data_IF_420022440599
#
_entry.id   IF_420022440599
#
_cell.length_a   1.000
_cell.length_b   1.000
_cell.length_c   1.000
_cell.angle_alpha   90.00
_cell.angle_beta   90.00
_cell.angle_gamma   90.00
#
_symmetry.space_group_name_H-M   'P 1'
#
loop_
_entity.id
_entity.type
_entity.pdbx_description
1 polymer ?
#
# COMPACT_ATOMS: atom_id res chain seq x y z
N UNK A 1 2.15 -15.83 -23.97
CA UNK A 1 2.87 -14.70 -24.20
C UNK A 1 3.01 -13.91 -22.81
N UNK A 2 4.09 -13.37 -22.21
CA UNK A 2 4.02 -12.67 -21.29
C UNK A 2 4.44 -11.23 -21.56
N UNK A 3 3.24 -10.70 -21.90
CA UNK A 3 3.24 -9.10 -22.29
C UNK A 3 3.88 -8.52 -21.07
N UNK A 4 5.15 -7.52 -21.09
CA UNK A 4 5.90 -6.94 -20.02
C UNK A 4 5.07 -5.66 -20.64
N UNK A 5 3.80 -5.30 -20.43
CA UNK A 5 3.47 -3.70 -20.42
C UNK A 5 4.39 -3.18 -19.56
N UNK A 6 5.16 -2.72 -19.91
CA UNK A 6 6.29 -1.59 -18.93
C UNK A 6 5.30 -0.62 -19.69
N UNK A 7 4.62 -0.07 -18.97
CA UNK A 7 4.10 1.70 -18.83
C UNK A 7 4.72 2.10 -17.74
N UNK A 8 5.37 3.12 -17.89
CA UNK A 8 6.10 4.12 -16.88
C UNK A 8 4.61 4.51 -15.86
N UNK A 9 5.17 4.82 -14.42
CA UNK A 9 4.14 5.60 -13.88
C UNK A 9 3.70 6.79 -14.06
N UNK A 10 4.56 7.34 -15.18
CA UNK A 10 3.62 8.29 -15.86
C UNK A 10 2.98 8.12 -16.58
N UNK A 11 2.87 7.47 -17.54
CA UNK A 11 1.72 6.64 -18.63
C UNK A 11 0.83 6.56 -17.98
N UNK A 12 0.77 5.34 -16.90
CA UNK A 12 -0.59 5.27 -16.20
C UNK A 12 -1.00 6.40 -15.20
N UNK A 13 -0.41 7.31 -15.00
CA UNK A 13 -0.95 8.19 -14.19
C UNK A 13 -1.87 8.92 -14.94
N UNK A 14 -1.60 9.43 -16.30
CA UNK A 14 -1.86 10.02 -17.48
C UNK A 14 -3.45 9.34 -17.84
N UNK A 15 -3.09 8.24 -17.95
CA UNK A 15 -4.15 7.45 -18.41
C UNK A 15 -5.93 7.03 -17.39
N UNK A 16 -5.10 7.50 -16.07
CA UNK A 16 -6.42 7.46 -14.67
C UNK A 16 -6.55 8.90 -15.02
N UNK A 17 -5.69 9.76 -15.19
CA UNK A 17 -6.10 11.04 -14.96
C UNK A 17 -7.39 11.28 -16.18
N UNK A 18 -6.84 10.97 -17.73
CA UNK A 18 -7.98 11.22 -18.43
C UNK A 18 -9.49 10.65 -18.13
N UNK A 19 -9.39 9.47 -17.33
CA UNK A 19 -10.82 8.95 -17.07
C UNK A 19 -11.20 9.43 -16.17
N UNK A 20 -10.70 9.76 -15.11
CA UNK A 20 -10.85 10.17 -13.78
C UNK A 20 -10.97 11.27 -13.18
N UNK A 21 -10.22 12.00 -14.43
CA UNK A 21 -9.76 14.13 -14.20
C UNK A 21 -9.74 14.10 -12.42
N UNK A 22 -10.16 14.85 -11.67
CA UNK A 22 -9.48 15.28 -10.50
C UNK A 22 -10.00 14.48 -9.35
N UNK A 23 -10.76 13.46 -9.26
CA UNK A 23 -10.35 12.06 -8.46
C UNK A 23 -9.60 11.25 -8.69
N UNK A 24 -9.11 11.35 -9.53
CA UNK A 24 -7.66 10.36 -9.66
C UNK A 24 -6.71 10.16 -8.65
N UNK A 25 -5.86 8.79 -8.25
CA UNK A 25 -5.06 8.88 -7.30
C UNK A 25 -3.88 9.85 -7.92
N UNK A 26 -3.06 10.46 -6.86
CA UNK A 26 -1.59 10.67 -6.70
C UNK A 26 -0.75 9.85 -7.51
N UNK A 27 0.31 10.75 -8.60
CA UNK A 27 1.23 10.09 -9.29
C UNK A 27 2.13 9.53 -8.26
N UNK A 28 2.65 10.00 -6.84
CA UNK A 28 3.19 9.52 -6.53
C UNK A 28 2.61 8.15 -5.49
N UNK A 29 1.14 7.79 -5.67
CA UNK A 29 0.42 6.33 -5.38
C UNK A 29 0.41 5.38 -6.40
N UNK A 30 0.58 6.21 -7.80
CA UNK A 30 1.09 5.07 -8.85
C UNK A 30 2.28 4.59 -8.86
N UNK A 31 3.24 5.29 -8.31
CA UNK A 31 4.47 5.00 -8.51
C UNK A 31 4.84 4.13 -7.49
N UNK A 32 4.47 4.33 -6.64
CA UNK A 32 4.66 3.20 -5.47
C UNK A 32 3.50 1.77 -5.43
N UNK A 33 2.73 1.85 -6.87
CA UNK A 33 2.34 0.19 -7.00
C UNK A 33 2.88 -0.07 -8.34
N UNK A 34 3.23 0.97 -9.33
CA UNK A 34 4.33 0.35 -10.06
C UNK A 34 5.19 -0.76 -9.56
N UNK A 35 5.86 -0.19 -8.39
CA UNK A 35 7.17 -0.60 -8.01
C UNK A 35 6.74 -2.76 -7.87
N UNK A 36 6.04 -3.03 -6.81
CA UNK A 36 5.96 -4.05 -7.09
C UNK A 36 5.58 -5.47 -7.79
N UNK A 37 4.58 -4.28 -8.77
CA UNK A 37 4.55 -4.57 -10.39
C UNK A 37 6.03 -5.32 -11.04
N UNK A 38 6.95 -4.53 -10.69
CA UNK A 38 8.02 -4.54 -11.79
C UNK A 38 8.55 -5.56 -10.64
N UNK A 39 8.94 -5.72 -9.72
CA UNK A 39 9.16 -6.77 -8.44
C UNK A 39 8.52 -7.86 -8.64
N UNK A 40 7.93 -8.65 -9.57
CA UNK A 40 6.70 -9.80 -9.79
C UNK A 40 5.74 -9.68 -8.59
N UNK A 41 5.62 -8.86 -8.19
CA UNK A 41 4.37 -9.03 -6.82
C UNK A 41 2.94 -8.56 -7.85
N UNK A 42 2.23 -9.90 -7.89
CA UNK A 42 0.85 -9.50 -8.47
C UNK A 42 -0.08 -9.36 -7.68
N UNK A 43 0.11 -9.61 -6.54
CA UNK A 43 -1.21 -9.36 -5.28
C UNK A 43 -1.30 -8.13 -4.88
N UNK A 44 -2.71 -7.42 -5.30
CA UNK A 44 -3.79 -6.34 -5.26
C UNK A 44 -4.21 -5.89 -3.98
N UNK A 45 -3.61 -7.01 -2.89
CA UNK A 45 -3.93 -6.83 -1.34
C UNK A 45 -3.08 -5.94 -0.98
N UNK A 46 -3.82 -4.80 0.24
CA UNK A 46 -2.76 -4.45 1.10
C UNK A 46 -1.97 -5.39 1.73
N UNK A 47 -0.37 -5.23 2.02
CA UNK A 47 -0.38 -6.21 3.09
C UNK A 47 -0.76 -5.77 4.40
N UNK A 48 -0.86 -7.17 5.36
CA UNK A 48 -1.16 -7.00 6.61
C UNK A 48 -1.12 -6.16 7.21
N UNK A 49 -1.64 -5.33 7.91
CA UNK A 49 -1.25 -4.09 8.69
C UNK A 49 -0.85 -4.07 10.20
N UNK A 50 -0.03 -3.72 10.40
CA UNK A 50 1.09 -4.14 11.51
C UNK A 50 -0.05 -3.50 12.76
N UNK A 51 -0.83 -4.62 13.33
CA UNK A 51 -1.19 -3.90 14.80
C UNK A 51 -0.37 -3.31 15.33
N UNK A 52 -0.85 -2.84 16.44
CA UNK A 52 -0.05 -2.74 17.84
C UNK A 52 0.13 -4.11 18.10
N UNK A 53 1.59 -4.44 18.67
CA UNK A 53 1.65 -6.17 19.04
C UNK A 53 0.84 -6.27 20.27
N UNK A 54 0.52 -7.79 20.26
CA UNK A 54 0.25 -8.44 21.31
C UNK A 54 0.72 -8.09 22.63
N UNK A 55 2.14 -8.08 22.88
CA UNK A 55 3.29 -8.03 23.46
C UNK A 55 2.92 -6.80 24.19
N UNK A 56 2.22 -5.66 23.96
CA UNK A 56 1.45 -4.41 24.41
C UNK A 56 0.39 -4.81 25.47
N UNK A 57 -0.16 -6.61 25.39
CA UNK A 57 -1.15 -6.88 26.63
C UNK A 57 -0.59 -7.83 27.55
N UNK A 58 0.66 -7.74 27.90
CA UNK A 58 1.24 -8.08 29.14
C UNK A 58 -0.22 -8.77 30.63
N UNK A 59 0.16 -9.03 31.14
CA UNK A 59 -0.89 -8.91 32.04
C UNK A 59 0.01 -7.94 33.15
N UNK A 60 1.62 -8.37 33.21
CA UNK A 60 2.10 -6.71 33.79
C UNK A 60 1.84 -5.42 33.16
N UNK A 61 1.32 -5.46 32.38
CA UNK A 61 1.56 -3.73 31.59
C UNK A 61 0.01 -3.63 32.18
N UNK A 62 -1.10 -4.54 32.35
CA UNK A 62 -2.55 -4.40 32.69
C UNK A 62 -2.16 -3.73 33.80
N UNK A 63 -1.53 -4.30 34.95
CA UNK A 63 -1.81 -4.18 36.00
C UNK A 63 -0.84 -2.90 36.36
N UNK A 64 0.59 -2.80 35.77
CA UNK A 64 0.83 -0.78 35.90
C UNK A 64 0.09 -0.16 35.65
N UNK A 65 -0.85 -0.53 34.92
CA UNK A 65 -1.91 0.45 34.06
C UNK A 65 -3.11 1.41 35.07
N UNK A 66 -3.41 -0.29 35.51
CA UNK A 66 -4.58 -0.32 36.90
C UNK A 66 -3.98 0.59 38.40
N UNK A 67 -2.63 0.81 38.41
CA UNK A 67 -2.13 1.47 39.35
C UNK A 67 -1.84 2.78 39.35
N UNK A 68 -2.04 3.45 38.10
CA UNK A 68 -1.88 5.15 37.33
C UNK A 68 -3.44 5.67 38.24
#
# INVERSE_FOLDING_TARGET
>A
MHSSTSLTATQIHNELAAVYGSDVVSYSTVTRWTEPFLNERESLEDNPRSCRSLSAITQQNIDEAKDL
#
